data_IF_567115629899
#
_entry.id   IF_567115629899
#
_cell.length_a   1.000
_cell.length_b   1.000
_cell.length_c   1.000
_cell.angle_alpha   90.00
_cell.angle_beta   90.00
_cell.angle_gamma   90.00
#
_symmetry.space_group_name_H-M   'P 1'
#
loop_
_entity.id
_entity.type
_entity.pdbx_description
1 polymer ?
#
# COMPACT_ATOMS: atom_id res chain seq x y z
N UNK A 1 4.66 -41.13 -54.72
CA UNK A 1 5.56 -41.00 -53.25
C UNK A 1 4.51 -40.31 -52.14
N UNK A 2 4.40 -40.52 -51.32
CA UNK A 2 3.61 -39.97 -49.93
C UNK A 2 5.32 -39.48 -49.26
N UNK A 3 5.08 -38.02 -48.77
CA UNK A 3 6.04 -37.34 -48.23
C UNK A 3 5.55 -37.05 -46.78
N UNK A 4 5.92 -37.74 -45.98
CA UNK A 4 5.77 -37.45 -44.86
C UNK A 4 6.65 -36.21 -43.64
N UNK A 5 5.86 -35.26 -43.87
CA UNK A 5 6.79 -34.49 -43.09
C UNK A 5 6.92 -34.41 -41.47
N UNK A 6 8.25 -34.49 -40.81
CA UNK A 6 7.85 -34.47 -39.73
C UNK A 6 8.02 -33.32 -39.01
N UNK A 7 6.79 -33.05 -38.28
CA UNK A 7 6.83 -31.94 -37.40
C UNK A 7 7.65 -32.48 -36.03
N UNK A 8 8.85 -31.28 -35.97
CA UNK A 8 9.54 -31.23 -34.84
C UNK A 8 8.83 -30.52 -33.63
N UNK A 9 8.17 -31.48 -32.60
CA UNK A 9 7.23 -31.27 -31.70
C UNK A 9 8.15 -30.23 -30.56
N UNK A 10 8.00 -29.49 -29.93
CA UNK A 10 8.01 -29.33 -28.57
C UNK A 10 8.07 -30.56 -26.95
N UNK A 11 9.06 -30.47 -27.04
CA UNK A 11 9.53 -31.62 -26.16
C UNK A 11 9.49 -31.50 -24.75
N UNK A 12 8.77 -32.65 -23.81
CA UNK A 12 8.31 -32.53 -22.81
C UNK A 12 9.31 -32.03 -21.57
N UNK A 13 11.03 -31.89 -22.13
CA UNK A 13 12.02 -31.66 -21.47
C UNK A 13 12.40 -29.70 -21.96
N UNK A 14 11.63 -29.67 -22.94
CA UNK A 14 11.33 -28.17 -23.45
C UNK A 14 10.53 -27.31 -22.57
N UNK A 15 9.18 -28.12 -22.23
CA UNK A 15 8.48 -27.07 -21.03
C UNK A 15 9.04 -27.45 -19.98
N UNK A 16 9.54 -28.63 -19.47
CA UNK A 16 10.23 -28.63 -18.04
C UNK A 16 11.50 -27.11 -17.95
N UNK A 17 12.12 -26.79 -18.88
CA UNK A 17 13.19 -25.80 -18.84
C UNK A 17 12.33 -24.76 -19.08
N UNK A 18 11.73 -24.38 -20.05
CA UNK A 18 10.73 -23.24 -19.50
C UNK A 18 9.98 -22.95 -18.59
N UNK A 19 9.15 -23.59 -17.42
CA UNK A 19 8.56 -23.77 -16.09
C UNK A 19 10.09 -23.24 -15.42
N UNK A 20 11.37 -24.22 -15.35
CA UNK A 20 12.57 -23.67 -14.58
C UNK A 20 12.58 -22.29 -14.83
N UNK A 21 13.06 -21.46 -15.90
CA UNK A 21 13.58 -20.10 -16.14
C UNK A 21 12.22 -19.40 -15.27
N UNK A 22 11.00 -19.60 -15.85
CA UNK A 22 10.14 -18.82 -15.63
C UNK A 22 9.94 -18.36 -13.93
N UNK A 23 10.16 -19.90 -12.53
CA UNK A 23 9.90 -20.10 -11.86
C UNK A 23 11.45 -19.17 -11.19
N UNK A 24 12.50 -18.49 -11.82
CA UNK A 24 13.66 -18.12 -11.30
C UNK A 24 13.31 -16.44 -11.26
N UNK A 25 13.21 -16.50 -12.37
CA UNK A 25 12.06 -14.96 -12.63
C UNK A 25 11.62 -14.29 -11.95
N UNK A 26 10.66 -15.09 -11.27
CA UNK A 26 9.35 -14.69 -10.51
C UNK A 26 10.04 -14.60 -8.87
N UNK A 27 10.75 -15.45 -8.59
CA UNK A 27 11.54 -15.66 -7.41
C UNK A 27 12.23 -13.88 -7.14
N UNK A 28 12.96 -13.65 -8.43
CA UNK A 28 13.51 -12.52 -8.47
C UNK A 28 12.92 -11.26 -8.57
N UNK A 29 11.28 -11.04 -9.34
CA UNK A 29 10.09 -10.42 -9.82
C UNK A 29 9.87 -9.78 -8.13
N UNK A 30 9.15 -10.93 -7.65
CA UNK A 30 8.23 -10.40 -6.49
C UNK A 30 9.12 -9.50 -5.53
N UNK A 31 10.03 -9.96 -5.45
CA UNK A 31 10.73 -9.02 -4.08
C UNK A 31 11.05 -7.84 -4.62
N UNK A 32 11.14 -7.66 -5.67
CA UNK A 32 11.57 -6.07 -6.13
C UNK A 32 9.95 -5.18 -6.56
N UNK A 33 8.85 -5.80 -6.74
CA UNK A 33 7.55 -5.27 -7.23
C UNK A 33 7.26 -5.35 -5.50
N UNK A 34 6.84 -5.92 -4.64
CA UNK A 34 6.42 -5.79 -3.31
C UNK A 34 7.12 -4.74 -2.43
N UNK A 35 7.83 -4.46 -2.57
CA UNK A 35 8.87 -3.21 -2.27
C UNK A 35 8.57 -1.78 -2.70
N UNK A 36 7.94 -2.17 -4.09
CA UNK A 36 7.18 -0.74 -4.17
C UNK A 36 6.34 -0.40 -4.26
N UNK A 37 5.31 -2.06 -4.10
CA UNK A 37 4.05 -1.46 -2.94
C UNK A 37 4.34 -0.92 -1.87
N UNK A 38 4.71 -1.23 -0.90
CA UNK A 38 5.22 -0.72 0.40
C UNK A 38 5.67 0.78 0.81
N UNK A 39 6.26 0.90 -0.92
CA UNK A 39 6.80 2.62 -0.71
C UNK A 39 5.48 3.41 -1.11
N UNK A 40 4.91 2.66 -1.93
CA UNK A 40 3.45 3.41 -2.26
C UNK A 40 2.34 3.52 -1.55
N UNK A 41 2.39 2.79 -0.12
CA UNK A 41 1.64 2.46 0.88
C UNK A 41 2.33 3.54 1.75
N UNK A 42 2.77 3.54 1.78
CA UNK A 42 3.46 4.81 3.09
C UNK A 42 3.40 5.91 1.80
N UNK A 43 3.72 6.20 1.26
CA UNK A 43 3.49 7.61 -0.08
C UNK A 43 2.05 7.61 0.50
N UNK A 44 0.95 6.69 -0.24
CA UNK A 44 -0.30 7.61 -0.02
C UNK A 44 -0.61 7.39 1.61
N UNK A 45 -0.39 7.10 2.34
CA UNK A 45 -0.95 7.67 3.89
C UNK A 45 -0.26 8.63 4.32
N UNK A 46 1.04 8.43 3.77
CA UNK A 46 1.37 10.66 3.86
C UNK A 46 0.38 11.50 3.27
N UNK A 47 0.14 11.30 2.21
CA UNK A 47 -0.99 12.14 1.37
C UNK A 47 -2.28 12.06 2.55
N UNK A 48 -2.91 10.70 2.85
CA UNK A 48 -3.87 10.77 3.74
C UNK A 48 -4.09 11.26 4.85
N UNK A 49 -3.00 11.33 5.48
CA UNK A 49 -2.70 12.54 7.14
C UNK A 49 -3.14 13.78 6.29
N UNK A 50 -2.28 14.24 5.37
CA UNK A 50 -2.26 15.56 5.10
C UNK A 50 -3.81 16.04 4.87
N UNK A 51 -4.86 15.49 3.79
CA UNK A 51 -5.62 15.32 3.67
C UNK A 51 -6.69 15.27 4.62
N UNK A 52 -6.83 14.48 5.32
CA UNK A 52 -7.10 14.44 7.32
C UNK A 52 -6.82 16.01 7.97
N UNK A 53 -5.75 16.12 8.08
CA UNK A 53 -5.22 17.48 8.37
C UNK A 53 -5.88 18.16 7.88
N UNK A 54 -6.50 18.73 6.76
CA UNK A 54 -7.00 19.78 6.01
C UNK A 54 -8.39 19.50 6.82
N UNK A 55 -8.71 18.39 6.68
CA UNK A 55 -9.93 18.03 7.25
C UNK A 55 -10.90 18.34 8.57
N UNK A 56 -9.53 18.20 9.73
CA UNK A 56 -9.18 18.80 11.12
C UNK A 56 -9.36 20.29 11.31
N UNK A 57 -8.67 21.08 10.00
CA UNK A 57 -8.91 22.31 9.99
C UNK A 57 -9.69 22.93 9.66
N UNK A 58 -10.26 22.40 8.71
CA UNK A 58 -11.92 22.59 8.10
C UNK A 58 -12.42 22.69 9.14
N UNK A 59 -13.02 21.46 9.86
CA UNK A 59 -13.90 21.80 10.93
C UNK A 59 -13.53 22.44 12.36
N UNK A 60 -12.09 23.05 12.50
CA UNK A 60 -11.80 23.89 13.51
C UNK A 60 -12.10 25.32 12.87
N UNK A 61 -12.63 25.87 11.56
CA UNK A 61 -13.10 26.90 11.75
C UNK A 61 -14.42 26.85 11.48
N UNK A 62 -15.30 26.15 11.24
CA UNK A 62 -16.55 26.05 11.76
C UNK A 62 -16.88 25.84 13.20
N UNK A 63 -16.16 25.09 13.53
CA UNK A 63 -16.73 24.72 15.25
C UNK A 63 -15.93 25.02 16.69
N UNK A 64 -14.64 26.33 15.97
CA UNK A 64 -13.61 26.20 16.64
C UNK A 64 -12.71 24.99 17.65
N UNK A 65 -13.41 24.08 17.52
CA UNK A 65 -12.56 22.81 18.67
C UNK A 65 -12.05 22.24 17.52
N UNK A 66 -11.03 21.37 17.61
CA UNK A 66 -10.06 20.29 17.60
C UNK A 66 -11.16 19.17 17.51
N UNK A 67 -11.66 18.21 16.06
CA UNK A 67 -12.55 17.12 16.31
C UNK A 67 -11.91 15.76 16.23
N UNK A 68 -12.19 14.70 16.85
CA UNK A 68 -11.86 13.40 17.27
C UNK A 68 -12.49 12.92 15.64
N UNK A 69 -11.71 11.63 15.50
CA UNK A 69 -12.41 10.90 14.14
C UNK A 69 -13.86 10.47 14.30
N UNK A 70 -14.23 10.50 15.35
CA UNK A 70 -15.72 10.49 15.16
C UNK A 70 -16.91 11.51 15.18
N UNK A 71 -16.35 12.75 15.12
CA UNK A 71 -16.68 14.23 14.93
C UNK A 71 -16.80 14.39 13.30
N UNK A 72 -15.62 14.06 12.97
CA UNK A 72 -15.32 13.95 11.73
C UNK A 72 -16.25 13.28 10.41
N UNK A 73 -16.51 11.88 10.74
CA UNK A 73 -17.19 10.99 10.75
C UNK A 73 -18.87 11.30 10.52
N UNK A 74 -18.90 11.88 11.74
CA UNK A 74 -20.45 12.24 12.29
C UNK A 74 -21.27 13.50 11.28
N UNK A 75 -19.96 14.57 11.40
CA UNK A 75 -20.03 15.99 10.26
C UNK A 75 -19.90 15.79 8.85
N UNK A 76 -19.40 14.65 8.45
CA UNK A 76 -19.22 14.21 6.90
C UNK A 76 -18.04 15.20 6.31
N UNK A 77 -16.95 15.07 7.06
CA UNK A 77 -15.67 15.68 6.81
C UNK A 77 -14.63 14.19 6.34
N UNK A 78 -15.03 12.79 6.92
CA UNK A 78 -14.72 12.00 6.37
C UNK A 78 -15.70 10.68 6.28
N UNK A 79 -15.09 10.15 5.16
CA UNK A 79 -16.02 8.68 5.23
C UNK A 79 -15.67 7.82 6.57
N UNK A 80 -16.79 7.06 6.41
CA UNK A 80 -17.15 5.88 7.90
C UNK A 80 -15.87 4.89 8.14
N UNK A 81 -15.85 4.61 6.65
CA UNK A 81 -13.91 3.70 6.40
C UNK A 81 -12.84 4.82 6.24
N UNK A 82 -12.87 5.84 6.42
CA UNK A 82 -11.71 6.87 6.59
C UNK A 82 -10.77 6.96 7.70
N UNK A 83 -10.74 6.15 8.91
CA UNK A 83 -10.07 5.83 10.10
C UNK A 83 -8.82 5.07 9.55
N UNK A 84 -8.41 4.73 8.26
CA UNK A 84 -7.14 3.63 8.14
C UNK A 84 -6.68 4.06 6.78
N UNK A 85 -5.02 4.32 7.43
CA UNK A 85 -4.48 4.23 5.75
C UNK A 85 -4.15 3.52 4.77
N UNK A 86 -4.20 3.52 3.40
CA UNK A 86 -3.98 2.62 2.55
C UNK A 86 -3.04 1.34 2.91
N UNK A 87 -1.81 1.42 4.13
CA UNK A 87 -1.03 0.61 4.61
C UNK A 87 -1.48 -0.19 5.93
N UNK A 88 -2.97 -0.14 5.95
CA UNK A 88 -3.38 -0.55 6.71
C UNK A 88 -3.38 -0.48 8.15
N UNK A 89 -2.26 1.17 8.36
CA UNK A 89 -2.79 1.31 9.92
C UNK A 89 -2.99 2.17 10.37
N UNK A 90 -3.59 2.34 11.44
CA UNK A 90 -4.93 3.55 11.82
C UNK A 90 -4.18 4.68 12.29
N UNK A 91 -4.91 5.86 11.72
CA UNK A 91 -4.90 7.15 11.89
C UNK A 91 -5.41 7.69 13.37
N UNK A 92 -4.93 8.66 14.45
CA UNK A 92 -4.87 9.28 15.24
C UNK A 92 -4.92 10.75 15.48
N UNK A 93 -5.53 11.65 15.76
CA UNK A 93 -5.58 12.86 16.27
C UNK A 93 -5.80 13.25 17.44
N UNK A 94 -4.21 13.89 17.58
CA UNK A 94 -4.26 14.55 18.97
C UNK A 94 -4.70 15.56 19.57
N UNK A 95 -4.54 15.92 20.71
CA UNK A 95 -4.92 16.93 21.34
C UNK A 95 -4.79 18.12 21.14
N UNK A 96 -3.79 18.15 20.07
CA UNK A 96 -3.57 19.42 19.39
C UNK A 96 -4.01 19.88 17.86
N UNK A 97 -4.94 18.76 17.15
CA UNK A 97 -5.10 19.19 16.09
C UNK A 97 -4.24 18.61 15.26
N UNK A 98 -3.07 17.45 15.54
CA UNK A 98 -2.08 16.82 14.23
C UNK A 98 -2.76 15.64 14.07
N UNK A 99 -2.68 15.28 12.98
CA UNK A 99 -3.22 13.48 12.46
C UNK A 99 -1.63 13.21 12.50
N UNK A 100 -1.51 11.86 13.10
CA UNK A 100 -0.72 11.13 13.27
C UNK A 100 -0.70 9.57 13.27
N UNK A 101 0.00 8.66 12.67
CA UNK A 101 -0.22 7.08 12.74
C UNK A 101 -0.19 6.33 14.44
N UNK A 102 -1.32 5.85 14.73
CA UNK A 102 -1.62 5.07 16.07
C UNK A 102 0.03 4.39 16.64
N UNK A 103 0.94 4.40 15.54
CA UNK A 103 1.93 3.41 16.02
C UNK A 103 3.14 4.00 15.88
N UNK A 104 3.17 5.46 15.81
CA UNK A 104 4.37 5.98 15.96
C UNK A 104 5.58 5.77 17.70
N UNK A 105 5.55 4.50 17.55
CA UNK A 105 7.13 4.19 18.16
C UNK A 105 7.40 3.03 17.93
N UNK A 106 7.73 1.97 16.80
CA UNK A 106 8.39 0.84 16.44
C UNK A 106 8.44 1.53 15.19
N UNK A 107 9.32 1.74 14.03
CA UNK A 107 10.81 1.39 13.99
C UNK A 107 11.63 2.48 13.35
N UNK A 108 12.81 2.80 14.05
CA UNK A 108 13.92 3.46 13.60
C UNK A 108 14.59 2.01 13.91
N UNK A 109 15.70 1.79 12.90
CA UNK A 109 16.18 0.21 12.73
C UNK A 109 15.85 -0.58 11.83
N UNK A 110 16.10 -1.48 10.78
CA UNK A 110 17.80 -1.30 10.38
C UNK A 110 17.65 -1.57 9.28
N UNK A 111 18.55 -1.00 8.10
CA UNK A 111 19.69 -1.87 7.03
C UNK A 111 20.18 -1.14 6.01
N UNK A 112 21.59 -0.61 6.03
CA UNK A 112 22.39 -0.44 5.68
C UNK A 112 23.75 -0.07 5.60
N UNK A 113 23.94 -1.63 5.97
CA UNK A 113 25.43 -2.21 5.65
C UNK A 113 25.40 -3.29 4.30
#
# INVERSE_FOLDING_TARGET
MKHIQQEAGFTLIEMLIVLLIISILILITIPNVTKHFATIDEKGCAAYISMVQGQVEAYRIDFMEYPSLDDLVAKGYLKEQGTTCPNKEKIVITTKGEVQLAKQSSTAEVDGQ
#
